data_IF_949563255561
#
_entry.id   IF_949563255561
#
_cell.length_a   1.000
_cell.length_b   1.000
_cell.length_c   1.000
_cell.angle_alpha   90.00
_cell.angle_beta   90.00
_cell.angle_gamma   90.00
#
_symmetry.space_group_name_H-M   'P 1'
#
loop_
_entity.id
_entity.type
_entity.pdbx_description
1 polymer ?
#
# COMPACT_ATOMS: atom_id res chain seq x y z
N UNK A 1 11.59 1.37 3.17
CA UNK A 1 11.87 0.44 1.92
C UNK A 1 10.81 0.63 0.71
N UNK A 2 11.42 0.74 -0.39
CA UNK A 2 10.56 0.60 -1.95
C UNK A 2 11.22 -0.37 -2.44
N UNK A 3 10.14 -1.12 -3.17
CA UNK A 3 10.27 -2.01 -4.31
C UNK A 3 9.47 -1.53 -5.75
N UNK A 4 10.50 -1.99 -6.47
CA UNK A 4 9.83 -2.32 -8.05
C UNK A 4 9.49 -3.84 -8.14
N UNK A 5 9.72 -4.02 -9.33
CA UNK A 5 9.75 -5.24 -9.96
C UNK A 5 10.91 -5.72 -10.39
N UNK A 6 11.68 -5.00 -10.55
CA UNK A 6 13.34 -5.41 -10.68
C UNK A 6 14.05 -4.69 -9.73
N UNK A 7 13.73 -4.13 -8.53
CA UNK A 7 14.48 -3.11 -7.63
C UNK A 7 14.24 -2.72 -6.38
N UNK A 8 14.94 -3.25 -5.17
CA UNK A 8 14.48 -3.47 -4.06
C UNK A 8 15.46 -2.60 -3.39
N UNK A 9 14.60 -1.23 -2.67
CA UNK A 9 15.72 -0.81 -1.65
C UNK A 9 15.48 -0.44 0.07
N UNK A 10 16.07 -0.63 0.97
CA UNK A 10 16.18 -0.81 2.55
C UNK A 10 16.76 0.51 2.98
N UNK A 11 16.33 1.23 3.31
CA UNK A 11 16.95 2.35 4.85
C UNK A 11 16.41 1.99 5.47
N UNK A 12 17.42 2.29 6.59
CA UNK A 12 17.24 2.27 8.31
C UNK A 12 17.48 3.82 8.97
N UNK A 13 16.46 4.14 9.90
CA UNK A 13 16.60 4.92 10.61
C UNK A 13 15.68 4.97 11.86
N UNK A 14 16.13 6.01 12.80
CA UNK A 14 16.13 5.94 14.01
C UNK A 14 15.03 6.25 13.84
N UNK A 15 14.05 6.90 13.75
CA UNK A 15 12.95 7.16 13.41
C UNK A 15 11.99 6.75 12.39
N UNK A 16 10.60 6.75 12.94
CA UNK A 16 9.96 6.56 12.05
C UNK A 16 9.18 8.04 11.16
N UNK A 17 8.49 7.98 9.79
CA UNK A 17 8.04 9.26 9.90
C UNK A 17 8.25 9.59 8.46
N UNK A 18 8.37 11.08 8.39
CA UNK A 18 8.13 11.97 7.24
C UNK A 18 10.18 12.22 6.84
N UNK A 19 10.78 12.64 8.30
CA UNK A 19 12.36 12.59 8.12
C UNK A 19 12.89 11.22 7.45
N UNK A 20 12.02 10.23 8.32
CA UNK A 20 12.90 8.83 7.66
C UNK A 20 13.02 8.63 6.20
N UNK A 21 11.58 9.30 5.79
CA UNK A 21 11.44 9.03 4.03
C UNK A 21 11.94 10.04 3.49
N UNK A 22 12.48 11.08 3.92
CA UNK A 22 12.98 12.34 3.31
C UNK A 22 14.92 11.76 3.19
N UNK A 23 15.22 11.47 4.53
CA UNK A 23 16.62 11.14 4.24
C UNK A 23 16.78 9.24 3.61
N UNK A 24 15.54 8.63 3.23
CA UNK A 24 15.49 7.50 2.38
C UNK A 24 15.57 8.25 1.00
N UNK A 25 15.60 9.61 0.27
CA UNK A 25 15.82 9.91 -0.86
C UNK A 25 15.02 9.98 -2.09
N UNK A 26 14.31 8.32 -1.77
CA UNK A 26 13.08 7.87 -3.27
C UNK A 26 12.16 8.67 -3.54
N UNK A 27 11.23 8.80 -2.50
CA UNK A 27 9.76 9.49 -2.77
C UNK A 27 9.78 11.13 -3.02
N UNK A 28 10.63 12.09 -2.57
CA UNK A 28 10.90 13.27 -2.73
C UNK A 28 11.40 13.40 -4.13
N UNK A 29 11.91 12.61 -5.07
CA UNK A 29 12.59 12.83 -6.01
C UNK A 29 11.31 11.82 -7.05
N UNK A 30 10.55 11.21 -6.35
CA UNK A 30 10.09 10.22 -7.41
C UNK A 30 8.85 10.76 -8.03
N UNK A 31 8.63 10.84 -9.23
CA UNK A 31 7.53 11.46 -10.47
C UNK A 31 6.75 10.24 -10.82
N UNK A 32 7.00 8.96 -10.69
CA UNK A 32 5.53 8.16 -10.86
C UNK A 32 4.18 7.49 -10.08
N UNK A 33 3.61 6.89 -9.85
CA UNK A 33 2.46 6.74 -9.36
C UNK A 33 3.55 5.28 -8.20
N UNK A 34 3.07 5.70 -7.00
CA UNK A 34 3.38 4.98 -5.60
C UNK A 34 2.38 4.14 -4.97
N UNK A 35 2.41 3.31 -4.87
CA UNK A 35 1.58 2.03 -4.29
C UNK A 35 2.15 2.13 -3.23
N UNK A 36 0.99 2.02 -2.31
CA UNK A 36 0.66 2.30 -0.33
C UNK A 36 -0.40 1.98 0.32
N UNK A 37 0.20 1.52 1.68
CA UNK A 37 -0.97 0.91 2.34
C UNK A 37 -1.70 2.12 3.50
N UNK A 38 -2.56 3.73 2.17
CA UNK A 38 -2.64 4.61 3.10
C UNK A 38 -1.94 5.19 4.24
N UNK A 39 -1.00 4.88 4.66
CA UNK A 39 -0.60 5.68 5.82
C UNK A 39 -0.34 7.39 5.03
N UNK A 40 -1.08 8.34 5.70
CA UNK A 40 -1.93 9.77 5.22
C UNK A 40 -0.16 10.31 4.82
N UNK A 41 0.75 10.19 5.94
CA UNK A 41 1.56 11.27 5.06
C UNK A 41 2.44 10.85 4.03
N UNK A 42 2.10 9.41 3.33
CA UNK A 42 2.69 9.97 1.64
C UNK A 42 2.30 10.82 1.02
N UNK A 43 0.55 11.00 1.11
CA UNK A 43 -0.01 12.09 0.68
C UNK A 43 0.42 13.49 0.50
N UNK A 44 1.76 13.84 1.68
CA UNK A 44 2.68 15.28 1.17
C UNK A 44 3.35 14.95 0.28
N UNK A 45 3.58 14.31 -1.12
CA UNK A 45 4.90 14.13 -1.41
C UNK A 45 3.87 14.37 -2.85
N UNK A 46 3.62 15.24 -3.32
CA UNK A 46 2.71 16.06 -4.44
C UNK A 46 3.35 15.66 -5.88
N UNK A 47 4.38 15.45 -5.81
CA UNK A 47 5.10 15.85 -7.23
C UNK A 47 5.38 13.86 -7.68
N UNK A 48 4.58 13.12 -6.87
CA UNK A 48 3.84 11.93 -7.98
C UNK A 48 2.36 11.34 -6.97
N UNK A 49 1.98 10.50 -8.06
CA UNK A 49 0.90 9.89 -7.99
C UNK A 49 0.54 8.93 -6.92
N UNK A 50 -0.47 8.32 -6.63
CA UNK A 50 -0.40 7.43 -5.43
C UNK A 50 -1.58 7.10 -5.89
N UNK A 51 -1.51 5.59 -5.61
CA UNK A 51 -2.84 4.14 -5.51
C UNK A 51 -2.28 3.43 -3.81
N UNK A 52 -3.78 3.05 -3.71
CA UNK A 52 -3.66 2.65 -2.73
C UNK A 52 -3.51 0.70 -2.84
N UNK A 53 -2.77 0.18 -1.92
CA UNK A 53 -2.80 -1.23 -1.85
C UNK A 53 -3.84 -1.95 -1.57
N UNK A 54 -4.82 -2.49 -2.71
CA UNK A 54 -6.50 -3.45 -1.94
C UNK A 54 -6.02 -4.86 -1.19
N UNK A 55 -4.63 -5.27 -1.54
CA UNK A 55 -4.61 -6.32 0.10
C UNK A 55 -4.70 -5.56 1.74
N UNK A 56 -4.71 -4.37 1.64
CA UNK A 56 -4.43 -4.05 2.85
C UNK A 56 -6.46 -3.57 3.01
N UNK A 57 -7.05 -3.32 2.24
CA UNK A 57 -8.39 -2.87 1.80
C UNK A 57 -8.88 -4.02 2.02
N UNK A 58 -9.12 -5.24 1.74
CA UNK A 58 -9.46 -6.44 1.73
C UNK A 58 -9.47 -6.85 2.98
N UNK A 59 -8.10 -7.13 3.90
CA UNK A 59 -8.12 -7.12 5.06
C UNK A 59 -8.65 -6.49 6.29
N UNK A 60 -8.95 -5.34 5.84
CA UNK A 60 -9.88 -4.15 6.72
C UNK A 60 -11.53 -4.43 6.31
N UNK A 61 -12.01 -4.95 5.33
CA UNK A 61 -12.86 -5.59 4.52
C UNK A 61 -13.45 -6.56 5.58
N UNK A 62 -12.60 -7.36 5.67
CA UNK A 62 -12.89 -8.66 6.35
C UNK A 62 -12.65 -8.55 8.05
N UNK A 63 -12.28 -7.50 9.10
CA UNK A 63 -12.08 -6.90 9.66
C UNK A 63 -13.31 -6.68 10.24
N UNK A 64 -14.10 -5.80 9.35
CA UNK A 64 -15.87 -5.51 9.51
C UNK A 64 -16.83 -6.19 8.96
N UNK A 65 -16.20 -7.39 8.24
CA UNK A 65 -17.48 -8.61 8.25
C UNK A 65 -17.05 -9.62 9.68
N UNK A 66 -16.21 -10.00 9.93
CA UNK A 66 -15.77 -10.56 11.00
C UNK A 66 -16.35 -9.94 12.34
N UNK A 67 -16.06 -8.83 12.77
CA UNK A 67 -16.07 -8.47 14.06
C UNK A 67 -17.34 -7.69 13.99
N UNK A 68 -17.73 -6.78 12.92
CA UNK A 68 -18.93 -6.03 12.89
C UNK A 68 -20.07 -6.59 12.27
N UNK A 69 -20.24 -7.66 11.19
CA UNK A 69 -21.21 -8.73 10.76
C UNK A 69 -21.57 -7.63 9.49
N UNK A 70 -21.23 -6.65 9.24
CA UNK A 70 -21.42 -5.41 8.23
C UNK A 70 -21.57 -5.84 6.57
N UNK A 71 -22.56 -6.45 6.20
CA UNK A 71 -22.86 -7.08 4.51
C UNK A 71 -22.03 -5.97 3.68
N UNK A 72 -22.23 -5.38 3.68
CA UNK A 72 -21.48 -4.28 2.59
C UNK A 72 -19.72 -4.09 2.55
N UNK A 73 -19.36 -4.91 3.45
CA UNK A 73 -17.91 -5.05 3.73
C UNK A 73 -17.52 -6.34 2.72
N UNK A 74 -18.16 -6.95 3.05
CA UNK A 74 -18.16 -8.33 1.68
C UNK A 74 -18.86 -8.44 0.62
N UNK A 75 -19.61 -7.34 0.37
CA UNK A 75 -19.97 -7.06 -1.31
C UNK A 75 -18.67 -5.82 -1.56
N UNK A 76 -18.43 -5.28 -1.07
CA UNK A 76 -17.67 -4.24 -1.77
C UNK A 76 -16.00 -5.00 -1.87
N UNK A 77 -15.69 -5.81 -0.84
CA UNK A 77 -14.26 -6.90 -0.93
C UNK A 77 -14.78 -7.93 -2.82
N UNK A 78 -15.63 -8.52 -3.03
CA UNK A 78 -16.29 -9.11 -3.55
C UNK A 78 -16.12 -8.12 -5.38
N UNK A 79 -16.60 -6.64 -5.03
CA UNK A 79 -16.71 -6.03 -6.18
C UNK A 79 -15.51 -5.81 -6.30
N UNK A 80 -14.12 -5.49 -5.67
CA UNK A 80 -12.65 -5.19 -5.56
C UNK A 80 -11.97 -6.40 -6.23
N UNK A 81 -12.29 -7.23 -5.80
CA UNK A 81 -12.04 -8.57 -6.75
C UNK A 81 -12.40 -9.44 -7.67
N UNK A 82 -13.48 -8.33 -8.47
CA UNK A 82 -14.66 -8.79 -9.87
C UNK A 82 -13.81 -7.77 -10.29
N UNK A 83 -13.41 -6.32 -10.11
CA UNK A 83 -12.96 -5.52 -11.10
C UNK A 83 -11.98 -5.80 -11.42
N UNK A 84 -10.69 -6.27 -10.38
CA UNK A 84 -9.22 -7.10 -10.36
C UNK A 84 -9.23 -8.21 -12.01
N UNK A 85 -10.79 -8.51 -11.82
CA UNK A 85 -10.35 -10.04 -12.99
C UNK A 85 -10.92 -9.53 -13.88
N UNK A 86 -11.70 -8.67 -13.94
CA UNK A 86 -11.96 -8.11 -15.51
C UNK A 86 -10.85 -6.91 -16.35
N UNK A 87 -10.45 -6.17 -15.55
CA UNK A 87 -8.90 -5.69 -15.51
C UNK A 87 -7.58 -6.56 -16.53
N UNK A 88 -7.71 -7.84 -15.42
CA UNK A 88 -6.69 -9.13 -15.71
C UNK A 88 -7.05 -9.91 -17.16
N UNK A 89 -8.58 -9.98 -16.99
CA UNK A 89 -8.72 -10.67 -18.38
C UNK A 89 -9.06 -9.94 -19.50
N UNK A 90 -9.33 -8.05 -19.38
CA UNK A 90 -8.87 -7.23 -20.96
C UNK A 90 -7.33 -7.15 -21.11
N UNK A 91 -6.28 -7.27 -19.91
CA UNK A 91 -4.98 -7.28 -20.33
C UNK A 91 -4.60 -8.46 -21.09
N UNK A 92 -5.17 -9.33 -20.93
CA UNK A 92 -5.12 -10.74 -21.25
C UNK A 92 -5.10 -11.32 -23.31
N UNK A 93 -6.54 -9.78 -23.17
CA UNK A 93 -6.87 -10.23 -24.56
C UNK A 93 -6.37 -8.79 -25.39
N UNK A 94 -5.40 -8.19 -24.79
CA UNK A 94 -4.34 -6.92 -25.19
C UNK A 94 -5.35 -5.54 -25.29
N UNK A 95 -6.24 -5.18 -24.60
CA UNK A 95 -6.69 -4.21 -24.64
C UNK A 95 -6.53 -3.46 -23.35
N UNK A 96 -5.91 -2.05 -24.01
CA UNK A 96 -5.26 -1.21 -22.56
C UNK A 96 -6.14 -0.61 -21.87
N UNK A 97 -7.74 -1.04 -21.41
CA UNK A 97 -8.55 -0.18 -20.85
C UNK A 97 -10.01 -1.04 -20.71
N UNK A 98 -10.88 -0.79 -19.81
CA UNK A 98 -12.27 -1.14 -19.65
C UNK A 98 -12.93 -0.15 -20.89
N UNK A 99 -14.00 -0.77 -21.01
CA UNK A 99 -15.00 -0.03 -22.13
C UNK A 99 -16.01 1.20 -20.70
N UNK A 100 -16.35 2.12 -21.31
CA UNK A 100 -16.60 3.30 -21.05
C UNK A 100 -18.10 2.78 -19.81
N UNK A 101 -18.63 1.66 -20.60
CA UNK A 101 -19.97 1.08 -19.68
C UNK A 101 -19.72 0.54 -18.95
N UNK A 102 -18.51 -0.14 -19.31
CA UNK A 102 -17.66 -1.61 -17.76
C UNK A 102 -17.48 -0.31 -16.77
N UNK A 103 -16.93 0.05 -17.09
CA UNK A 103 -15.95 1.30 -16.15
C UNK A 103 -16.78 2.19 -15.20
N UNK A 104 -18.53 2.52 -15.84
CA UNK A 104 -19.07 2.84 -14.80
C UNK A 104 -19.88 2.46 -14.64
N UNK A 105 -20.46 1.17 -14.92
CA UNK A 105 -21.04 0.39 -13.89
C UNK A 105 -20.11 0.19 -12.73
N UNK A 106 -19.00 -0.35 -12.85
CA UNK A 106 -18.22 -0.74 -11.54
C UNK A 106 -18.10 0.80 -10.16
N UNK A 107 -17.87 1.75 -11.16
CA UNK A 107 -18.25 3.38 -9.90
C UNK A 107 -19.24 3.17 -9.84
N UNK A 108 -20.57 3.04 -10.38
CA UNK A 108 -21.76 2.91 -9.30
C UNK A 108 -22.30 1.78 -8.36
N UNK A 109 -21.33 0.65 -8.65
CA UNK A 109 -21.44 -0.42 -7.79
C UNK A 109 -21.34 0.04 -6.77
N UNK A 110 -19.73 0.73 -6.38
CA UNK A 110 -18.83 1.32 -5.52
C UNK A 110 -19.71 2.24 -4.35
N UNK A 111 -20.04 3.08 -5.21
CA UNK A 111 -20.55 4.75 -4.56
C UNK A 111 -22.36 4.29 -4.07
N UNK A 112 -22.51 3.33 -4.37
CA UNK A 112 -23.92 2.33 -3.75
C UNK A 112 -22.99 1.66 -2.73
N UNK A 113 -22.68 0.70 -2.46
CA UNK A 113 -21.94 0.01 -1.53
C UNK A 113 -21.41 1.40 -0.59
N UNK A 114 -20.87 2.50 -0.72
CA UNK A 114 -20.23 3.44 -0.20
C UNK A 114 -21.74 3.75 0.84
N UNK A 115 -22.62 4.21 -0.13
CA UNK A 115 -24.12 4.60 0.62
C UNK A 115 -24.49 4.05 1.79
N UNK A 116 -24.47 2.27 1.02
CA UNK A 116 -25.04 1.57 1.73
C UNK A 116 -24.44 1.22 3.55
N UNK A 117 -23.16 1.45 3.61
CA UNK A 117 -22.44 1.18 4.28
C UNK A 117 -22.34 2.76 5.57
N UNK A 118 -22.91 3.40 5.11
CA UNK A 118 -23.12 4.98 5.77
C UNK A 118 -24.58 4.72 5.97
N UNK A 119 -25.55 4.08 5.67
CA UNK A 119 -26.71 3.73 6.17
C UNK A 119 -26.77 3.00 7.74
N UNK A 120 -26.12 2.03 8.00
CA UNK A 120 -25.40 0.33 8.76
C UNK A 120 -24.54 1.65 9.65
N UNK A 121 -23.42 2.48 9.47
CA UNK A 121 -22.42 3.14 10.38
C UNK A 121 -23.11 5.08 10.39
N UNK A 122 -24.03 4.99 10.90
CA UNK A 122 -24.28 6.93 10.98
C UNK A 122 -23.35 7.67 11.75
N UNK A 123 -23.03 8.66 11.18
CA UNK A 123 -22.39 9.80 11.56
C UNK A 123 -22.83 9.94 13.08
N UNK A 124 -22.12 10.09 14.61
CA UNK A 124 -22.28 10.54 15.33
C UNK A 124 -22.62 12.04 15.53
N UNK A 125 -23.96 12.50 16.27
CA UNK A 125 -24.41 14.26 15.90
C UNK A 125 -23.28 14.45 16.41
N UNK A 126 -22.66 16.05 15.97
CA UNK A 126 -21.88 16.92 16.83
C UNK A 126 -22.31 17.18 17.99
N UNK A 127 -21.46 17.04 19.12
CA UNK A 127 -21.26 17.47 20.41
C UNK A 127 -21.95 18.84 20.36
N UNK A 128 -23.27 18.88 21.48
CA UNK A 128 -23.61 20.58 21.08
C UNK A 128 -22.79 21.50 21.69
N UNK A 129 -23.32 22.81 21.21
CA UNK A 129 -22.44 23.88 21.75
C UNK A 129 -22.95 24.16 23.14
N UNK A 130 -22.78 23.84 23.87
CA UNK A 130 -22.83 24.40 25.31
C UNK A 130 -21.55 25.41 25.69
N UNK A 131 -22.30 26.67 25.46
CA UNK A 131 -20.95 27.46 26.16
C UNK A 131 -20.31 27.30 27.71
N UNK A 132 -20.00 26.02 27.79
CA UNK A 132 -18.94 25.31 28.88
C UNK A 132 -17.94 25.56 28.42
N UNK A 133 -16.64 25.74 28.40
CA UNK A 133 -15.39 25.14 27.88
C UNK A 133 -15.57 23.83 28.52
N UNK A 134 -15.30 22.91 27.12
CA UNK A 134 -15.37 21.40 27.19
C UNK A 134 -14.25 20.98 28.25
N UNK A 135 -14.58 20.04 29.33
CA UNK A 135 -13.51 19.30 29.92
C UNK A 135 -12.52 18.46 28.78
N UNK A 136 -11.58 18.66 28.59
CA UNK A 136 -10.79 17.99 27.68
C UNK A 136 -10.71 16.57 27.37
N UNK A 137 -12.12 16.36 27.23
CA UNK A 137 -12.42 15.04 26.67
C UNK A 137 -12.20 14.60 25.31
N UNK A 138 -11.44 14.16 25.10
CA UNK A 138 -10.92 13.88 23.48
C UNK A 138 -12.30 13.38 22.45
N UNK A 139 -12.09 14.05 21.37
CA UNK A 139 -13.25 13.35 20.29
C UNK A 139 -13.33 12.02 20.58
N UNK A 140 -14.80 11.27 20.61
CA UNK A 140 -14.79 10.22 20.32
C UNK A 140 -14.72 9.50 19.65
N UNK A 141 -13.85 8.07 19.77
CA UNK A 141 -13.03 7.75 18.40
C UNK A 141 -13.94 7.06 17.61
N UNK A 142 -13.92 7.25 16.63
CA UNK A 142 -14.79 6.91 15.19
C UNK A 142 -14.80 5.61 14.57
N UNK A 143 -16.14 4.49 14.57
CA UNK A 143 -15.74 3.31 14.58
C UNK A 143 -14.84 2.94 13.42
N UNK A 144 -13.76 1.52 13.42
CA UNK A 144 -13.69 0.84 12.37
C UNK A 144 -14.07 1.15 10.81
N UNK A 145 -15.56 0.91 10.66
CA UNK A 145 -16.30 0.77 9.49
C UNK A 145 -16.65 2.05 9.37
N UNK A 146 -17.05 3.01 9.69
CA UNK A 146 -16.58 4.54 9.31
C UNK A 146 -15.23 4.95 9.15
N UNK A 147 -14.49 4.88 9.87
CA UNK A 147 -12.99 5.30 9.28
C UNK A 147 -12.85 4.43 7.85
N UNK A 148 -13.08 3.43 7.37
CA UNK A 148 -12.90 2.46 6.41
C UNK A 148 -13.87 2.78 5.40
N UNK A 149 -14.77 3.69 5.53
CA UNK A 149 -15.82 4.07 4.40
C UNK A 149 -15.59 5.30 4.19
N UNK A 150 -14.85 6.39 5.36
CA UNK A 150 -13.90 7.71 5.08
C UNK A 150 -13.59 7.41 4.12
N UNK A 151 -12.60 6.54 4.52
CA UNK A 151 -10.90 6.23 3.41
C UNK A 151 -11.47 5.76 2.28
N UNK A 152 -12.07 4.99 2.21
CA UNK A 152 -12.82 4.47 0.69
C UNK A 152 -13.35 5.69 -0.07
N UNK A 153 -14.06 6.58 0.36
CA UNK A 153 -14.70 7.43 -0.09
C UNK A 153 -13.94 8.08 -0.51
N UNK A 154 -13.19 8.80 0.21
CA UNK A 154 -11.70 10.26 0.14
C UNK A 154 -10.90 9.69 -0.95
N UNK A 155 -10.61 8.43 -1.32
CA UNK A 155 -9.55 7.90 -1.83
C UNK A 155 -10.27 7.06 -3.03
N UNK A 156 -11.07 7.13 -3.40
CA UNK A 156 -11.72 6.33 -4.60
C UNK A 156 -11.03 6.40 -5.32
N UNK A 157 -10.41 7.66 -6.04
CA UNK A 157 -9.71 7.18 -7.49
C UNK A 157 -8.30 7.07 -7.41
N UNK A 158 -7.49 6.81 -5.91
CA UNK A 158 -6.50 6.08 -5.94
C UNK A 158 -7.07 4.12 -5.49
N UNK A 159 -7.55 4.29 -4.87
CA UNK A 159 -8.32 2.78 -4.58
C UNK A 159 -8.69 2.31 -5.57
N UNK A 160 -9.40 2.82 -6.76
CA UNK A 160 -9.29 2.16 -7.94
C UNK A 160 -8.56 2.63 -9.10
N UNK A 161 -7.64 3.28 -8.66
CA UNK A 161 -6.14 3.41 -9.75
C UNK A 161 -6.08 2.14 -10.24
N UNK A 162 -6.04 1.14 -9.88
CA UNK A 162 -5.95 -0.33 -11.10
C UNK A 162 -6.71 -0.19 -12.11
N UNK A 163 -8.17 -0.08 -12.16
CA UNK A 163 -9.38 -0.18 -13.07
C UNK A 163 -8.75 1.26 -14.43
N UNK A 164 -8.15 2.17 -13.58
CA UNK A 164 -8.12 3.21 -14.64
C UNK A 164 -6.83 2.79 -15.46
N UNK A 165 -6.07 2.36 -14.70
CA UNK A 165 -4.33 2.44 -15.15
C UNK A 165 -3.98 0.98 -15.27
N UNK A 166 -4.23 0.23 -16.06
CA UNK A 166 -3.61 -0.96 -15.92
C UNK A 166 -2.29 -1.35 -15.86
N UNK A 167 -1.06 -0.49 -15.68
CA UNK A 167 0.01 -0.56 -14.89
C UNK A 167 -0.14 -0.69 -13.26
N UNK A 168 -0.59 -0.27 -12.96
CA UNK A 168 -1.53 0.00 -11.56
C UNK A 168 -1.47 -1.42 -10.97
N UNK A 169 -0.66 -1.94 -9.81
CA UNK A 169 -0.77 -3.41 -9.62
C UNK A 169 -2.05 -3.11 -8.57
N UNK A 170 -3.16 -3.90 -8.46
CA UNK A 170 -4.11 -3.88 -7.92
C UNK A 170 -3.39 -4.43 -5.93
N UNK A 171 -2.27 -4.74 -5.70
CA UNK A 171 -1.75 -5.19 -4.53
C UNK A 171 -0.23 -4.71 -4.73
N UNK A 172 0.46 -4.72 -3.59
CA UNK A 172 2.05 -4.24 -3.50
C UNK A 172 2.76 -5.85 -2.99
N UNK A 173 2.24 -7.09 -3.28
CA UNK A 173 2.78 -8.02 -2.75
C UNK A 173 4.21 -8.11 -2.88
N UNK A 174 4.91 -7.44 -3.98
CA UNK A 174 6.11 -7.43 -3.75
C UNK A 174 7.42 -7.03 -2.77
N UNK A 175 6.88 -5.64 -2.23
CA UNK A 175 7.29 -5.28 -0.90
C UNK A 175 6.88 -6.05 0.52
N UNK A 176 5.70 -5.93 0.40
CA UNK A 176 5.10 -7.16 1.44
C UNK A 176 5.90 -8.72 1.46
N UNK A 177 6.51 -9.12 0.42
CA UNK A 177 7.21 -10.48 0.61
C UNK A 177 8.55 -9.98 0.65
N UNK A 178 9.39 -8.93 0.58
CA UNK A 178 10.66 -7.82 0.58
C UNK A 178 10.55 -7.76 2.23
N UNK A 179 9.73 -6.84 2.43
CA UNK A 179 9.68 -6.92 3.79
C UNK A 179 9.96 -7.35 4.95
N UNK A 180 8.96 -8.95 4.53
CA UNK A 180 9.20 -10.27 5.65
C UNK A 180 10.24 -10.72 6.05
N UNK A 181 11.22 -10.01 5.26
CA UNK A 181 12.70 -11.11 6.19
C UNK A 181 13.25 -10.12 7.09
N UNK A 182 12.73 -8.49 6.99
CA UNK A 182 13.11 -7.54 8.47
C UNK A 182 12.34 -8.32 9.08
N UNK A 183 11.25 -8.28 9.56
CA UNK A 183 9.94 -8.78 9.97
C UNK A 183 10.46 -9.54 10.50
N UNK A 184 10.62 -11.24 10.26
CA UNK A 184 11.18 -12.37 10.38
C UNK A 184 12.22 -12.13 11.59
N UNK A 185 13.71 -11.41 11.14
CA UNK A 185 14.70 -11.08 12.03
C UNK A 185 14.35 -10.08 13.01
N UNK A 186 13.01 -9.32 13.37
CA UNK A 186 12.45 -8.62 14.46
C UNK A 186 12.06 -9.24 15.56
N UNK A 187 10.97 -10.36 15.04
CA UNK A 187 10.51 -11.48 15.67
C UNK A 187 11.17 -12.05 16.04
N UNK A 188 12.06 -12.94 15.43
CA UNK A 188 12.48 -14.61 15.98
C UNK A 188 14.26 -13.68 16.07
N UNK A 189 14.71 -13.16 16.31
CA UNK A 189 16.65 -12.31 16.52
C UNK A 189 16.48 -11.25 17.56
N UNK A 190 15.49 -10.67 17.87
CA UNK A 190 15.00 -9.66 18.33
C UNK A 190 15.89 -8.34 17.94
N UNK A 191 15.99 -8.48 16.64
CA UNK A 191 16.27 -6.86 15.73
C UNK A 191 17.74 -7.03 15.91
N UNK A 192 18.15 -5.68 15.74
CA UNK A 192 19.86 -5.52 15.86
C UNK A 192 20.09 -4.88 16.92
N UNK A 193 21.45 -5.53 17.59
CA UNK A 193 22.12 -4.88 18.63
C UNK A 193 22.71 -3.66 18.22
N UNK A 194 23.03 -2.96 16.92
CA UNK A 194 24.00 -1.64 15.97
C UNK A 194 23.04 -1.51 15.33
N UNK A 195 23.25 -0.03 15.28
CA UNK A 195 22.51 0.63 13.50
C UNK A 195 23.70 0.22 12.25
N UNK A 196 25.33 0.06 12.60
CA UNK A 196 26.09 -0.86 11.45
C UNK A 196 25.45 -2.34 10.78
N UNK A 197 25.31 -3.05 11.99
CA UNK A 197 24.62 -4.17 12.09
C UNK A 197 23.71 -3.92 11.06
N UNK A 198 22.19 -3.18 11.64
CA UNK A 198 20.83 -2.82 10.68
C UNK A 198 21.43 -2.63 9.10
N UNK A 199 22.31 -1.81 8.87
CA UNK A 199 22.44 -1.07 7.76
C UNK A 199 23.38 -2.34 6.83
N UNK A 200 23.88 -3.18 7.44
CA UNK A 200 24.31 -4.36 6.91
C UNK A 200 23.58 -5.19 5.97
N UNK A 201 22.51 -5.30 7.20
CA UNK A 201 21.81 -6.47 6.76
C UNK A 201 20.40 -5.38 5.45
N UNK A 202 20.61 -4.43 5.51
CA UNK A 202 19.38 -3.77 4.51
C UNK A 202 19.92 -3.34 3.50
N UNK A 203 21.46 -3.13 2.97
CA UNK A 203 21.93 -3.43 1.80
C UNK A 203 22.28 -4.93 1.10
N UNK A 204 22.85 -5.86 2.23
CA UNK A 204 23.03 -7.17 1.73
C UNK A 204 21.42 -7.62 1.13
N UNK A 205 20.11 -7.09 1.92
CA UNK A 205 18.83 -8.09 1.46
C UNK A 205 18.65 -6.95 0.07
N UNK A 206 18.97 -5.75 0.58
CA UNK A 206 18.67 -4.81 -1.48
C UNK A 206 19.77 -5.71 -1.99
N UNK A 207 20.63 -6.09 -1.93
CA UNK A 207 21.28 -6.83 -3.59
C UNK A 207 21.02 -7.74 -3.35
N UNK A 208 20.44 -8.75 -2.71
CA UNK A 208 19.98 -9.68 -3.23
C UNK A 208 18.81 -10.32 -3.50
N UNK A 209 17.77 -9.33 -3.01
CA UNK A 209 16.15 -9.23 -3.51
C UNK A 209 16.60 -8.61 -4.98
N UNK A 210 17.29 -7.56 -5.60
CA UNK A 210 17.29 -7.33 -6.50
C UNK A 210 18.13 -8.11 -7.38
N UNK A 211 18.89 -8.94 -7.16
CA UNK A 211 19.43 -9.79 -7.69
C UNK A 211 18.62 -10.82 -8.10
N UNK A 212 17.99 -11.38 -7.38
CA UNK A 212 17.07 -11.87 -7.84
C UNK A 212 15.59 -11.63 -8.24
N UNK A 213 15.29 -10.29 -8.65
CA UNK A 213 14.21 -10.03 -9.20
C UNK A 213 14.96 -9.75 -10.87
N UNK A 214 16.12 -9.48 -10.80
CA UNK A 214 16.61 -9.87 -12.47
C UNK A 214 17.19 -11.47 -12.58
N UNK A 215 16.29 -12.00 -12.14
CA UNK A 215 16.45 -13.68 -12.44
C UNK A 215 18.21 -13.96 -12.52
N UNK A 216 19.57 -13.53 -11.65
CA UNK A 216 20.58 -13.31 -11.54
C UNK A 216 20.35 -14.56 -10.16
N UNK A 217 21.18 -15.88 -10.07
CA UNK A 217 21.31 -16.68 -9.00
C UNK A 217 22.16 -16.23 -8.05
N UNK A 218 21.54 -16.23 -6.88
CA UNK A 218 21.91 -15.30 -5.49
C UNK A 218 23.03 -15.95 -5.39
N UNK A 219 24.07 -16.50 -5.60
CA UNK A 219 25.00 -17.56 -4.80
C UNK A 219 26.08 -17.24 -6.21
N UNK A 220 25.60 -16.96 -7.43
CA UNK A 220 27.02 -16.17 -8.29
C UNK A 220 26.85 -14.90 -7.84
N UNK A 221 25.86 -14.16 -7.50
CA UNK A 221 25.66 -12.65 -6.82
C UNK A 221 26.41 -12.35 -6.35
N UNK A 222 26.82 -13.30 -4.89
CA UNK A 222 27.73 -13.54 -3.45
C UNK A 222 29.02 -13.35 -3.97
N UNK A 223 29.47 -14.68 -5.11
CA UNK A 223 30.78 -14.81 -5.44
C UNK A 223 31.07 -14.05 -6.11
N UNK A 224 30.33 -13.04 -6.56
CA UNK A 224 31.06 -12.27 -7.92
C UNK A 224 31.41 -10.52 -7.28
N UNK A 225 30.13 -10.58 -6.14
CA UNK A 225 30.85 -9.54 -5.34
C UNK A 225 32.02 -9.28 -4.81
N UNK A 226 32.23 -10.41 -3.74
CA UNK A 226 33.65 -10.78 -3.21
C UNK A 226 34.76 -10.84 -4.19
N UNK A 227 34.57 -11.08 -5.13
CA UNK A 227 35.62 -11.15 -6.81
C UNK A 227 35.73 -10.02 -7.19
N UNK A 228 34.89 -8.37 -6.68
CA UNK A 228 35.21 -7.21 -6.92
C UNK A 228 34.32 -7.01 -8.55
N UNK A 229 33.30 -7.79 -8.53
CA UNK A 229 32.80 -7.85 -10.04
C UNK A 229 30.92 -8.01 -9.76
N UNK A 230 30.42 -7.18 -8.61
CA UNK A 230 28.92 -7.36 -8.19
C UNK A 230 28.31 -7.43 -9.27
N UNK A 231 26.98 -8.25 -8.87
CA UNK A 231 25.82 -7.57 -9.75
C UNK A 231 25.24 -5.89 -10.14
N UNK A 232 25.56 -5.36 -11.07
CA UNK A 232 24.62 -4.20 -10.92
C UNK A 232 23.65 -4.17 -11.79
N UNK A 233 22.59 -4.03 -11.85
CA UNK A 233 21.31 -3.54 -12.93
C UNK A 233 21.27 -2.98 -13.65
N UNK A 234 20.88 -2.76 -14.73
CA UNK A 234 20.66 -2.08 -15.57
C UNK A 234 19.18 -1.06 -15.27
N UNK A 235 20.01 0.20 -14.96
CA UNK A 235 18.29 1.18 -14.61
C UNK A 235 18.12 0.95 -16.23
N UNK A 236 17.09 0.45 -16.76
CA UNK A 236 16.37 0.86 -17.78
C UNK A 236 15.74 2.68 -17.29
N UNK A 237 15.82 3.11 -18.44
CA UNK A 237 15.63 4.92 -18.41
C UNK A 237 14.23 4.93 -18.53
#
# INVERSE_FOLDING_TARGET
MAATERLTDYTIHAQRGQTAREDAGILPKFKGRAIHDHWKPYFGYTECSHALCNAHHLRELQLIEKHYGQQWAVMMADLLLEIKKTVEATQESGTEGLSSEVFTQFEQRYDHLITTGYLVNPRPPPLPATGKKPKKRGRLAQTPPLNLLDQLRDFKPQTLAFMTDFRVAFDHNQAERDVRMVKVKQKVSGGFRTLAGANDFARIRGYLSTARKNAVNVFSAIRDAFCGKPFVPSCAS
#
